data_IF_499340840770
#
_entry.id   IF_499340840770
#
_cell.length_a   1.000
_cell.length_b   1.000
_cell.length_c   1.000
_cell.angle_alpha   90.00
_cell.angle_beta   90.00
_cell.angle_gamma   90.00
#
_symmetry.space_group_name_H-M   'P 1'
#
loop_
_entity.id
_entity.type
_entity.pdbx_description
1 polymer ?
#
# COMPACT_ATOMS: atom_id res chain seq x y z
N UNK A 1 -10.50 -0.41 -11.53
CA UNK A 1 -10.14 -1.91 -12.25
C UNK A 1 -11.31 -1.97 -12.29
N UNK A 2 -12.01 -3.04 -13.17
CA UNK A 2 -13.42 -3.27 -13.50
C UNK A 2 -13.79 -4.36 -12.16
N UNK A 3 -15.18 -4.57 -11.59
CA UNK A 3 -14.97 -5.29 -10.91
C UNK A 3 -15.00 -6.96 -11.45
N UNK A 4 -15.07 -6.88 -12.35
CA UNK A 4 -14.78 -8.48 -12.86
C UNK A 4 -13.06 -9.35 -13.35
N UNK A 5 -12.24 -7.88 -12.86
CA UNK A 5 -10.57 -8.30 -12.78
C UNK A 5 -10.44 -8.64 -11.61
N UNK A 6 -10.68 -8.19 -10.28
CA UNK A 6 -10.86 -8.54 -8.81
C UNK A 6 -11.13 -9.58 -8.77
N UNK A 7 -12.63 -9.88 -9.23
CA UNK A 7 -12.47 -11.32 -9.09
C UNK A 7 -11.99 -12.35 -9.71
N UNK A 8 -11.24 -12.27 -10.88
CA UNK A 8 -10.72 -12.91 -11.21
C UNK A 8 -8.94 -13.23 -10.47
N UNK A 9 -8.52 -12.17 -9.76
CA UNK A 9 -7.80 -12.38 -8.98
C UNK A 9 -7.70 -12.83 -8.13
N UNK A 10 -8.72 -12.42 -7.06
CA UNK A 10 -9.14 -13.63 -6.06
C UNK A 10 -9.18 -15.45 -6.41
N UNK A 11 -10.06 -15.62 -7.45
CA UNK A 11 -10.16 -16.51 -7.65
C UNK A 11 -9.00 -17.42 -8.15
N UNK A 12 -7.87 -16.47 -8.97
CA UNK A 12 -6.91 -17.42 -8.99
C UNK A 12 -5.85 -17.22 -7.75
N UNK A 13 -5.83 -16.29 -7.52
CA UNK A 13 -5.00 -16.18 -6.37
C UNK A 13 -5.13 -17.37 -5.58
N UNK A 14 -7.16 -17.98 -4.91
CA UNK A 14 -7.18 -18.84 -4.08
C UNK A 14 -6.94 -20.14 -4.36
N UNK A 15 -6.94 -20.17 -6.45
CA UNK A 15 -6.14 -21.73 -6.21
C UNK A 15 -4.90 -21.46 -5.80
N UNK A 16 -3.97 -20.76 -6.29
CA UNK A 16 -2.56 -20.34 -6.15
C UNK A 16 -1.97 -20.71 -4.73
N UNK A 17 -3.20 -20.36 -3.55
CA UNK A 17 -2.69 -20.24 -2.37
C UNK A 17 -3.33 -21.77 -1.93
N UNK A 18 -3.05 -22.48 -1.63
CA UNK A 18 -3.55 -24.06 -1.13
C UNK A 18 -3.30 -24.20 0.11
N UNK A 19 -2.97 -23.12 1.17
CA UNK A 19 -2.39 -23.09 2.28
C UNK A 19 -2.41 -21.56 3.38
N UNK A 20 -3.92 -22.02 3.96
CA UNK A 20 -4.19 -20.71 4.87
C UNK A 20 -3.12 -20.27 5.74
N UNK A 21 -1.99 -21.29 5.61
CA UNK A 21 -0.79 -21.67 6.59
C UNK A 21 0.56 -19.98 6.18
N UNK A 22 0.52 -19.76 4.49
CA UNK A 22 1.50 -19.22 4.31
C UNK A 22 1.32 -17.45 4.49
N UNK A 23 0.02 -17.09 4.24
CA UNK A 23 -0.28 -15.56 4.54
C UNK A 23 -1.17 -15.69 5.79
N UNK A 24 -0.76 -15.14 6.93
CA UNK A 24 -1.22 -15.21 8.39
C UNK A 24 -1.29 -13.58 8.37
N UNK A 25 -2.19 -12.76 7.68
CA UNK A 25 -2.14 -11.17 8.05
C UNK A 25 -2.86 -10.62 9.44
N UNK A 26 -2.29 -9.80 9.84
CA UNK A 26 -2.46 -9.56 11.45
C UNK A 26 -3.91 -8.76 11.41
N UNK A 27 -4.74 -9.56 12.39
CA UNK A 27 -6.13 -8.68 12.33
C UNK A 27 -6.15 -7.33 12.37
N UNK A 28 -7.40 -6.81 12.08
CA UNK A 28 -7.17 -5.14 12.05
C UNK A 28 -6.96 -4.58 13.63
N UNK A 29 -6.40 -3.70 14.01
CA UNK A 29 -6.32 -2.80 15.40
C UNK A 29 -5.25 -2.43 15.28
N UNK A 30 -5.24 -1.66 16.74
CA UNK A 30 -3.31 -0.87 17.44
C UNK A 30 -3.06 -2.32 17.62
N UNK A 31 -1.23 -2.20 17.46
CA UNK A 31 -0.67 -2.91 17.58
C UNK A 31 0.66 -2.37 18.90
N UNK A 32 0.39 -0.56 18.70
CA UNK A 32 0.75 -0.41 19.91
C UNK A 32 0.00 1.04 19.95
N UNK A 33 0.89 1.97 20.39
CA UNK A 33 0.54 3.30 20.77
C UNK A 33 0.36 4.40 19.32
N UNK A 34 1.57 3.52 18.72
CA UNK A 34 1.84 4.38 17.29
C UNK A 34 1.43 3.58 16.09
N UNK A 35 1.70 2.61 16.47
CA UNK A 35 1.24 1.48 15.11
C UNK A 35 -0.17 0.80 15.11
N UNK A 36 -0.67 0.64 13.91
CA UNK A 36 -2.07 0.02 13.69
C UNK A 36 -1.88 -0.88 12.17
N UNK A 37 -3.08 -1.81 12.14
CA UNK A 37 -3.00 -2.30 11.12
C UNK A 37 -4.21 -2.28 10.82
N UNK A 38 -4.44 -2.76 9.27
CA UNK A 38 -5.97 -3.06 8.39
C UNK A 38 -5.46 -4.08 7.75
N UNK A 39 -6.29 -4.98 8.46
CA UNK A 39 -6.09 -6.58 7.93
C UNK A 39 -7.32 -6.23 6.07
N UNK A 40 -6.36 -5.90 5.22
CA UNK A 40 -7.02 -6.51 3.96
C UNK A 40 -6.63 -8.45 3.77
N UNK A 41 -7.01 -8.73 2.15
CA UNK A 41 -7.19 -10.14 1.94
C UNK A 41 -6.17 -10.87 2.15
N UNK A 42 -5.18 -10.65 1.66
CA UNK A 42 -4.08 -11.41 2.17
C UNK A 42 -2.74 -10.75 2.64
N UNK A 43 -3.14 -9.06 3.16
CA UNK A 43 -1.78 -8.00 3.04
C UNK A 43 -2.42 -7.41 4.05
N UNK A 44 -1.20 -6.92 4.93
CA UNK A 44 -1.98 -5.80 5.67
C UNK A 44 -1.18 -4.53 5.34
N UNK A 45 -2.40 -3.36 5.50
CA UNK A 45 -2.28 -2.09 5.53
C UNK A 45 -1.50 -1.55 6.99
N UNK A 46 -0.79 -0.42 7.25
CA UNK A 46 -0.06 -0.07 7.91
C UNK A 46 -0.33 1.11 8.33
N UNK A 47 -0.32 1.71 9.18
CA UNK A 47 -0.34 2.86 10.12
C UNK A 47 0.45 3.68 11.15
N UNK A 48 1.65 4.49 10.74
CA UNK A 48 2.11 4.68 11.74
C UNK A 48 1.41 6.24 12.53
N UNK A 49 1.11 6.65 13.14
CA UNK A 49 0.47 7.60 13.69
C UNK A 49 1.38 8.66 15.60
N UNK A 50 1.87 9.77 15.09
CA UNK A 50 2.21 10.86 16.04
C UNK A 50 1.80 11.91 16.22
N UNK A 51 1.31 12.54 17.29
CA UNK A 51 0.26 13.69 17.08
C UNK A 51 -0.89 13.84 16.08
N UNK A 52 -0.58 15.06 15.64
CA UNK A 52 -2.02 14.53 14.36
C UNK A 52 -1.27 14.19 12.94
N UNK A 53 0.00 13.77 12.70
CA UNK A 53 0.47 13.23 11.74
C UNK A 53 0.11 11.60 11.51
N UNK A 54 -0.78 11.01 10.30
CA UNK A 54 -0.88 9.77 10.20
C UNK A 54 -0.08 9.03 8.73
N UNK A 55 0.77 8.48 8.93
CA UNK A 55 1.22 8.17 7.58
C UNK A 55 0.73 6.72 7.72
N UNK A 56 0.25 6.17 5.89
CA UNK A 56 0.17 4.92 5.85
C UNK A 56 1.55 4.45 5.15
N UNK A 57 1.32 2.72 5.10
CA UNK A 57 2.05 1.88 3.91
C UNK A 57 1.25 1.04 3.57
N UNK A 58 1.01 1.10 2.31
CA UNK A 58 0.30 0.42 1.03
C UNK A 58 -1.35 0.98 1.35
N UNK A 59 -1.65 0.70 -0.13
CA UNK A 59 -3.15 1.22 0.06
C UNK A 59 -4.13 -0.16 0.23
N UNK A 60 -3.96 -0.87 0.03
CA UNK A 60 -4.55 -2.17 0.07
C UNK A 60 -5.98 -2.18 -1.67
N UNK A 61 -6.63 -2.80 -1.42
CA UNK A 61 -7.23 -2.43 -2.69
C UNK A 61 -8.83 -2.84 -3.04
N UNK A 62 -9.37 -2.88 -1.73
CA UNK A 62 -10.69 -3.00 -1.96
C UNK A 62 -11.20 -1.26 -0.44
N UNK A 63 -11.73 -0.33 -1.48
CA UNK A 63 -11.77 1.02 -0.55
C UNK A 63 -12.92 1.30 -0.16
N UNK A 64 -14.12 0.48 -0.16
CA UNK A 64 -15.49 0.50 0.35
C UNK A 64 -15.12 -0.41 2.17
N UNK A 65 -14.37 -1.67 2.10
CA UNK A 65 -13.88 -2.25 2.79
C UNK A 65 -12.72 -1.39 3.76
N UNK A 66 -11.68 -1.08 3.02
CA UNK A 66 -10.31 -0.18 3.77
C UNK A 66 -11.29 1.29 4.65
N UNK A 67 -12.26 1.91 4.10
CA UNK A 67 -12.93 3.08 4.70
C UNK A 67 -13.37 2.99 6.22
N UNK A 68 -14.34 1.84 5.94
CA UNK A 68 -14.87 1.31 7.23
C UNK A 68 -13.70 0.76 8.35
N UNK A 69 -13.05 0.04 7.83
CA UNK A 69 -12.11 -0.69 8.89
C UNK A 69 -10.89 0.36 9.45
N UNK A 70 -10.53 1.57 8.50
CA UNK A 70 -10.01 2.44 9.05
C UNK A 70 -10.50 3.48 10.10
N UNK A 71 -11.61 3.49 10.27
CA UNK A 71 -12.95 4.35 10.67
C UNK A 71 -12.75 3.18 12.15
N UNK A 72 -12.70 2.40 12.14
CA UNK A 72 -13.00 1.64 13.49
C UNK A 72 -11.11 1.60 14.17
N UNK A 73 -10.23 2.13 13.73
CA UNK A 73 -8.87 2.56 14.14
C UNK A 73 -8.95 3.89 14.60
N UNK A 74 -10.07 4.54 14.91
CA UNK A 74 -10.54 6.06 14.83
C UNK A 74 -9.12 7.18 14.34
N UNK A 75 -8.93 6.58 12.90
CA UNK A 75 -8.65 7.45 11.76
C UNK A 75 -9.38 8.07 10.99
N UNK A 76 -9.07 9.12 10.49
CA UNK A 76 -10.04 9.74 9.32
C UNK A 76 -9.31 9.63 8.03
N UNK A 77 -9.68 8.86 6.91
CA UNK A 77 -8.61 8.83 5.99
C UNK A 77 -9.16 9.28 5.24
N UNK A 78 -9.53 10.26 5.36
CA UNK A 78 -9.27 11.98 4.57
C UNK A 78 -8.52 12.83 5.00
N UNK A 79 -7.75 12.48 6.45
CA UNK A 79 -6.91 13.31 7.19
C UNK A 79 -5.22 12.94 6.53
N UNK A 80 -5.12 11.79 5.84
CA UNK A 80 -4.16 10.90 5.57
C UNK A 80 -3.69 11.71 4.63
N UNK A 81 -2.05 12.21 4.84
CA UNK A 81 -1.58 12.75 3.96
C UNK A 81 -0.33 12.45 2.91
N UNK A 82 0.04 11.28 3.84
CA UNK A 82 0.94 10.66 3.05
C UNK A 82 1.12 9.02 2.99
N UNK A 83 1.06 8.92 2.21
CA UNK A 83 1.58 7.40 1.68
C UNK A 83 2.44 6.46 1.12
N UNK A 84 2.89 5.96 2.08
CA UNK A 84 3.86 5.30 0.99
C UNK A 84 4.08 3.77 0.59
N UNK A 85 4.34 3.49 -0.81
CA UNK A 85 3.98 2.16 -1.51
C UNK A 85 5.22 1.43 -1.38
N UNK A 86 4.62 0.38 -1.48
CA UNK A 86 6.07 -0.77 -1.10
C UNK A 86 6.71 -1.51 -2.26
N UNK A 87 5.31 -1.62 -3.39
CA UNK A 87 5.45 -2.06 -4.57
C UNK A 87 4.03 -2.20 -5.43
N UNK A 88 4.14 -2.26 -6.14
CA UNK A 88 2.73 -1.93 -7.38
C UNK A 88 2.29 -2.86 -7.45
N UNK A 89 1.98 -4.12 -6.40
CA UNK A 89 0.49 -5.15 -6.89
C UNK A 89 -0.52 -4.04 -5.88
N UNK A 90 -1.64 -4.42 -6.77
CA UNK A 90 -3.30 -3.64 -6.65
C UNK A 90 -3.45 -3.77 -5.38
N UNK A 91 -3.13 -5.31 -4.30
CA UNK A 91 -3.56 -5.30 -3.39
C UNK A 91 -2.72 -4.18 -2.35
N UNK A 92 -1.75 -3.72 -2.78
CA UNK A 92 -1.34 -2.77 -2.42
C UNK A 92 -1.21 -0.94 -3.04
N UNK A 93 -1.91 -1.51 -4.05
CA UNK A 93 -2.05 0.12 -4.66
C UNK A 93 -3.45 0.68 -5.21
N UNK A 94 -4.40 -0.02 -4.88
CA UNK A 94 -5.71 -0.80 -5.51
C UNK A 94 -6.55 0.68 -4.86
N UNK A 95 -6.56 1.16 -3.79
CA UNK A 95 -7.27 2.12 -3.18
C UNK A 95 -7.26 3.42 -4.04
N UNK A 96 -5.87 3.74 -4.28
CA UNK A 96 -5.31 4.92 -4.67
C UNK A 96 -5.32 4.69 -6.64
N UNK A 97 -6.04 3.78 -6.88
CA UNK A 97 -5.93 3.68 -8.14
C UNK A 97 -7.11 4.89 -8.69
N UNK A 98 -6.67 5.52 -9.96
CA UNK A 98 -7.62 7.00 -10.51
C UNK A 98 -9.27 6.34 -10.36
N UNK A 99 -9.68 5.56 -10.86
CA UNK A 99 -10.72 5.14 -11.32
C UNK A 99 -11.55 4.89 -9.34
N UNK A 100 -10.87 4.83 -8.16
CA UNK A 100 -11.15 4.77 -7.19
C UNK A 100 -12.11 5.99 -6.59
N UNK A 101 -12.95 5.89 -5.37
CA UNK A 101 -14.15 6.85 -5.39
C UNK A 101 -13.08 8.55 -4.67
N UNK A 102 -11.89 7.92 -4.56
CA UNK A 102 -10.82 9.34 -4.06
C UNK A 102 -10.68 9.28 -2.43
N UNK A 103 -10.29 8.33 -1.78
CA UNK A 103 -10.63 8.67 -0.03
C UNK A 103 -9.28 9.77 -0.32
N UNK A 104 -8.28 8.82 -0.73
CA UNK A 104 -6.54 9.35 -0.51
C UNK A 104 -6.50 10.24 -1.72
N UNK A 105 -7.03 11.27 -2.58
CA UNK A 105 -7.25 11.71 -3.70
C UNK A 105 -5.99 12.97 -2.96
N UNK A 106 -6.11 13.57 -1.81
CA UNK A 106 -5.00 14.25 -1.47
C UNK A 106 -3.61 14.16 -1.03
N UNK A 107 -3.83 12.62 -0.69
CA UNK A 107 -2.47 12.18 -0.42
C UNK A 107 -0.75 12.50 -0.83
N UNK A 108 0.02 12.39 -0.90
CA UNK A 108 1.11 12.52 -1.26
C UNK A 108 1.86 10.57 -1.34
N UNK A 109 1.89 10.23 -2.35
CA UNK A 109 2.67 9.22 -2.49
C UNK A 109 3.91 8.94 -2.57
N UNK A 110 4.73 8.46 -1.40
CA UNK A 110 6.13 8.04 -1.77
C UNK A 110 6.23 6.24 -2.46
N UNK A 111 7.27 6.59 -2.99
CA UNK A 111 7.60 5.07 -4.28
C UNK A 111 9.02 5.47 -4.35
N UNK A 112 9.28 3.72 -4.68
CA UNK A 112 10.43 3.36 -5.05
C UNK A 112 10.99 4.00 -6.86
N UNK A 113 12.02 4.63 -6.98
CA UNK A 113 12.32 4.41 -8.89
C UNK A 113 12.11 3.23 -9.21
N UNK A 114 12.59 2.10 -8.76
CA UNK A 114 12.53 1.00 -9.75
C UNK A 114 10.64 0.45 -9.44
N UNK A 115 9.46 0.84 -8.81
CA UNK A 115 8.76 0.29 -8.55
C UNK A 115 7.65 1.46 -9.45
N UNK A 116 8.22 2.78 -9.40
CA UNK A 116 7.41 3.71 -10.15
C UNK A 116 7.36 3.03 -11.57
N UNK A 117 8.36 2.62 -11.91
CA UNK A 117 9.07 2.13 -13.43
C UNK A 117 7.70 1.29 -13.64
N UNK A 118 7.38 -0.13 -13.27
CA UNK A 118 6.02 -0.15 -12.77
C UNK A 118 5.18 0.19 -12.45
N UNK A 119 4.79 1.07 -11.88
CA UNK A 119 3.32 1.96 -12.07
C UNK A 119 3.05 2.96 -13.18
N UNK A 120 4.22 3.26 -13.48
CA UNK A 120 4.17 3.72 -15.02
C UNK A 120 3.95 3.01 -16.00
N UNK A 121 4.19 1.76 -16.61
CA UNK A 121 3.83 1.09 -17.55
C UNK A 121 5.36 0.95 -18.15
N UNK A 122 6.51 1.70 -17.46
CA UNK A 122 7.68 1.34 -18.39
C UNK A 122 8.06 -0.18 -18.27
N UNK A 123 8.24 -0.46 -17.24
CA UNK A 123 8.12 -1.92 -16.79
C UNK A 123 7.13 -2.65 -16.88
N UNK A 124 6.81 -4.03 -17.04
CA UNK A 124 5.47 -4.84 -16.76
C UNK A 124 6.21 -6.03 -16.27
N UNK A 125 5.45 -6.24 -15.20
CA UNK A 125 5.75 -7.63 -14.35
C UNK A 125 5.14 -8.58 -14.52
N UNK A 126 5.79 -9.88 -14.84
CA UNK A 126 5.78 -11.23 -15.28
C UNK A 126 5.81 -11.76 -13.89
N UNK A 127 4.54 -12.51 -13.77
CA UNK A 127 4.65 -13.75 -13.04
C UNK A 127 4.40 -14.93 -13.48
N UNK A 128 4.28 -16.06 -12.29
CA UNK A 128 4.62 -17.59 -13.60
C UNK A 128 5.20 -17.74 -14.83
N UNK A 129 6.45 -17.84 -14.47
CA UNK A 129 7.55 -17.86 -15.75
C UNK A 129 7.14 -17.37 -16.76
N UNK A 130 6.59 -15.86 -16.84
CA UNK A 130 5.93 -14.77 -17.43
C UNK A 130 4.60 -15.00 -18.21
N UNK A 131 3.79 -16.18 -17.92
CA UNK A 131 2.92 -16.32 -18.55
C UNK A 131 1.43 -15.19 -18.07
N UNK A 132 1.49 -14.55 -16.73
CA UNK A 132 0.82 -13.39 -16.46
C UNK A 132 1.24 -12.17 -16.33
N UNK A 133 0.66 -10.83 -16.63
CA UNK A 133 1.02 -9.45 -16.72
C UNK A 133 -0.08 -9.32 -15.42
N UNK A 134 0.46 -8.95 -14.54
CA UNK A 134 -0.29 -7.64 -13.76
C UNK A 134 -0.86 -6.91 -14.04
N UNK A 135 -1.94 -6.91 -14.09
CA UNK A 135 -2.70 -5.39 -14.14
C UNK A 135 -2.56 -4.12 -14.20
N UNK A 136 -1.99 -3.35 -14.98
CA UNK A 136 -1.51 -1.97 -14.98
C UNK A 136 -2.54 -0.99 -14.02
N UNK A 137 -1.80 -0.63 -12.76
CA UNK A 137 -2.53 0.95 -11.99
C UNK A 137 -2.29 1.94 -12.67
N UNK A 138 -3.31 2.96 -12.58
CA UNK A 138 -2.81 3.90 -13.10
C UNK A 138 -3.55 4.49 -11.83
N UNK A 139 -2.63 6.06 -11.66
CA UNK A 139 -2.74 6.52 -9.97
C UNK A 139 -2.32 8.36 -10.69
N UNK A 140 -3.70 8.91 -10.16
CA UNK A 140 -3.08 10.60 -10.31
C UNK A 140 -2.53 11.48 -9.23
N UNK A 141 -2.54 10.76 -7.91
CA UNK A 141 -1.58 11.47 -7.13
C UNK A 141 -0.36 12.14 -6.98
N UNK A 142 -0.16 13.44 -6.44
CA UNK A 142 1.57 13.67 -6.69
C UNK A 142 2.25 12.26 -6.37
N UNK A 143 3.80 12.20 -6.98
CA UNK A 143 4.24 11.10 -5.88
C UNK A 143 5.55 11.81 -6.11
N UNK A 144 6.28 11.19 -4.92
CA UNK A 144 7.68 11.91 -4.66
C UNK A 144 8.90 10.14 -4.64
N UNK A 145 9.73 10.57 -5.66
CA UNK A 145 10.61 9.02 -6.07
C UNK A 145 11.47 8.88 -4.88
N UNK A 146 11.61 7.62 -4.95
CA UNK A 146 12.85 7.03 -3.36
C UNK A 146 13.99 7.37 -3.73
N UNK A 147 15.13 7.02 -3.48
CA UNK A 147 16.14 5.96 -3.97
C UNK A 147 16.39 5.35 -2.58
N UNK A 148 17.29 4.16 -2.86
CA UNK A 148 18.02 3.48 -1.42
C UNK A 148 18.76 4.55 -0.62
N UNK A 149 18.39 4.56 0.49
CA UNK A 149 19.24 5.82 1.60
C UNK A 149 18.54 6.48 1.85
N UNK A 150 17.35 7.38 0.93
CA UNK A 150 16.89 8.58 1.21
C UNK A 150 16.16 8.22 2.62
N UNK A 151 15.88 9.72 3.28
CA UNK A 151 15.25 10.09 4.23
C UNK A 151 14.03 10.74 4.29
N UNK A 152 12.81 10.59 5.12
CA UNK A 152 12.25 11.28 4.49
C UNK A 152 11.44 12.10 6.10
N UNK A 153 10.93 13.15 5.83
CA UNK A 153 11.13 13.94 7.46
C UNK A 153 9.00 14.04 7.00
N UNK A 154 8.52 13.93 8.39
CA UNK A 154 7.28 14.07 7.74
C UNK A 154 6.80 15.10 9.38
N UNK A 155 7.29 16.30 9.36
CA UNK A 155 7.29 17.26 10.33
C UNK A 155 5.48 18.05 10.83
N UNK A 156 5.27 17.49 11.71
CA UNK A 156 4.09 18.93 12.39
C UNK A 156 5.56 19.97 12.84
N UNK A 157 5.17 21.06 12.56
CA UNK A 157 5.89 22.46 12.86
C UNK A 157 6.80 22.11 14.20
N UNK A 158 8.07 22.02 13.97
CA UNK A 158 9.25 22.34 15.16
C UNK A 158 8.94 20.61 16.00
N UNK A 159 8.61 19.45 15.61
CA UNK A 159 8.78 18.24 16.38
C UNK A 159 9.49 17.54 15.19
N UNK A 160 10.19 16.97 16.26
CA UNK A 160 11.73 15.87 15.76
C UNK A 160 10.88 14.23 15.40
N UNK A 161 10.48 14.05 13.92
CA UNK A 161 10.16 12.98 13.74
C UNK A 161 11.53 11.87 13.76
N UNK A 162 11.86 11.39 13.94
CA UNK A 162 13.26 10.02 14.14
C UNK A 162 12.90 10.12 12.03
N UNK A 163 14.17 9.71 11.93
CA UNK A 163 14.48 9.11 10.38
C UNK A 163 13.42 8.20 10.19
N UNK A 164 12.75 7.58 9.62
CA UNK A 164 11.77 6.13 8.78
C UNK A 164 13.69 5.88 7.96
N UNK A 165 14.66 5.46 8.66
CA UNK A 165 15.43 4.84 7.77
C UNK A 165 15.59 3.52 7.50
N UNK A 166 15.63 2.94 6.60
CA UNK A 166 15.96 1.94 6.39
C UNK A 166 14.65 0.67 6.16
N UNK A 167 13.61 1.12 6.33
CA UNK A 167 12.48 0.54 5.97
C UNK A 167 12.00 0.03 4.65
N UNK A 168 12.18 0.71 3.36
CA UNK A 168 12.06 0.92 2.54
C UNK A 168 13.32 -0.59 1.50
N UNK A 169 14.46 -0.69 1.99
CA UNK A 169 15.46 -1.62 2.02
C UNK A 169 14.85 -2.81 1.76
N UNK A 170 14.11 -3.58 2.35
CA UNK A 170 14.10 -4.87 3.30
C UNK A 170 13.46 -5.26 2.60
N UNK A 171 12.58 -5.20 1.67
CA UNK A 171 12.12 -6.56 0.54
C UNK A 171 12.98 -6.88 -0.40
N UNK A 172 13.59 -7.96 -0.54
CA UNK A 172 14.15 -8.83 -1.02
C UNK A 172 13.06 -9.23 -2.31
N UNK A 173 13.18 -8.92 -3.46
CA UNK A 173 12.40 -8.93 -4.41
C UNK A 173 12.31 -10.75 -4.52
N UNK A 174 11.32 -10.94 -3.56
CA UNK A 174 10.47 -12.50 -3.04
C UNK A 174 10.00 -12.98 -4.97
N UNK A 175 11.00 -13.36 -5.87
CA UNK A 175 11.10 -13.51 -6.94
C UNK A 175 10.49 -15.04 -6.57
N UNK A 176 9.34 -15.46 -6.48
CA UNK A 176 9.20 -17.15 -6.09
C UNK A 176 8.64 -17.28 -7.84
#
# INVERSE_FOLDING_TARGET
MSKKATEFQKKEMSKMYRGKEIFKPLNTGWIDKHVACVREWVANIFFYRKGDTTIMIDAGYNYDRLEEKIGWLGIDPKSIRHILITHQDTVHVGAVESDSPGLFRNAKLYVGEIENRYLTGEVRRKVICHLYRLPQVTINNPKQLLKDGDTLWFGVDGGYCPPLSSAVSLLPSLVL
#
